data_IF_261634677670
#
_entry.id   IF_261634677670
#
_cell.length_a   1.000
_cell.length_b   1.000
_cell.length_c   1.000
_cell.angle_alpha   90.00
_cell.angle_beta   90.00
_cell.angle_gamma   90.00
#
_symmetry.space_group_name_H-M   'P 1'
#
loop_
_entity.id
_entity.type
_entity.pdbx_description
1 polymer ?
#
# COMPACT_ATOMS: atom_id res chain seq x y z
N UNK A 1 9.70 14.36 21.30
CA UNK A 1 9.59 13.20 20.24
C UNK A 1 8.64 13.82 19.56
N UNK A 2 8.28 14.49 18.63
CA UNK A 2 7.39 15.22 17.51
C UNK A 2 6.97 14.01 16.60
N UNK A 3 6.19 13.13 17.06
CA UNK A 3 4.78 12.66 15.96
C UNK A 3 4.45 13.55 14.83
N UNK A 4 4.86 14.04 13.88
CA UNK A 4 3.82 14.62 12.99
C UNK A 4 3.06 13.22 12.21
N UNK A 5 1.37 12.89 11.64
CA UNK A 5 0.95 11.98 11.08
C UNK A 5 1.77 11.25 10.39
N UNK A 6 1.49 10.09 10.09
CA UNK A 6 2.90 8.72 9.44
C UNK A 6 2.44 9.01 8.14
N UNK A 7 1.09 9.91 7.77
CA UNK A 7 0.52 10.19 6.50
C UNK A 7 1.71 11.60 6.15
N UNK A 8 1.39 12.55 6.80
CA UNK A 8 2.32 13.87 6.30
C UNK A 8 3.51 13.61 6.05
N UNK A 9 4.17 12.54 6.73
CA UNK A 9 5.75 11.58 5.95
C UNK A 9 5.71 11.20 4.85
N UNK A 10 4.59 10.50 4.96
CA UNK A 10 4.57 9.03 3.45
C UNK A 10 4.37 10.48 2.15
N UNK A 11 3.78 11.73 2.30
CA UNK A 11 3.34 12.61 1.70
C UNK A 11 4.32 13.33 1.43
N UNK A 12 5.51 13.52 2.49
CA UNK A 12 6.86 14.49 2.16
C UNK A 12 7.70 13.29 1.02
N UNK A 13 7.77 12.49 1.73
CA UNK A 13 8.12 11.29 0.59
C UNK A 13 7.49 10.88 -0.93
N UNK A 14 6.13 11.02 -0.85
CA UNK A 14 5.75 11.02 -1.96
C UNK A 14 6.39 12.22 -3.38
N UNK A 15 6.34 13.45 -2.16
CA UNK A 15 6.33 14.95 -3.06
C UNK A 15 7.85 14.69 -3.25
N UNK A 16 9.07 14.11 -2.85
CA UNK A 16 10.27 14.00 -2.98
C UNK A 16 10.78 12.94 -3.66
N UNK A 17 9.89 11.80 -4.19
CA UNK A 17 10.41 10.81 -4.74
C UNK A 17 9.65 10.61 -5.96
N UNK A 18 8.28 11.29 -6.35
CA UNK A 18 7.12 11.34 -8.06
C UNK A 18 6.80 12.57 -8.17
N UNK A 19 6.60 12.68 -9.65
CA UNK A 19 5.99 13.98 -10.05
C UNK A 19 4.74 14.08 -9.64
N UNK A 20 4.08 15.05 -9.30
CA UNK A 20 2.66 15.50 -9.26
C UNK A 20 1.87 14.17 -9.91
N UNK A 21 1.96 14.07 -11.25
CA UNK A 21 1.17 13.50 -12.01
C UNK A 21 1.01 12.01 -11.62
N UNK A 22 2.11 11.32 -10.70
CA UNK A 22 2.34 9.80 -10.17
C UNK A 22 2.05 9.89 -9.17
N UNK A 23 2.35 10.84 -7.89
CA UNK A 23 1.76 10.97 -6.54
C UNK A 23 -0.01 11.16 -6.33
N UNK A 24 -0.48 11.93 -7.52
CA UNK A 24 -1.60 12.60 -7.10
C UNK A 24 -2.83 11.20 -8.09
N UNK A 25 -2.35 10.11 -8.75
CA UNK A 25 -3.25 9.46 -9.48
C UNK A 25 -3.50 8.12 -8.83
N UNK A 26 -4.42 8.65 -8.51
CA UNK A 26 -5.56 7.47 -7.65
C UNK A 26 -5.48 5.58 -7.96
N UNK A 27 -5.77 5.74 -9.26
CA UNK A 27 -5.49 4.36 -9.85
C UNK A 27 -4.34 4.05 -9.76
N UNK A 28 -2.90 4.52 -9.78
CA UNK A 28 -1.29 4.36 -9.25
C UNK A 28 -1.62 3.47 -7.53
N UNK A 29 -2.08 4.52 -6.85
CA UNK A 29 -1.83 4.71 -5.67
C UNK A 29 -3.04 3.26 -5.29
N UNK A 30 -4.12 2.93 -5.78
CA UNK A 30 -4.83 1.62 -5.47
C UNK A 30 -4.31 0.43 -5.71
N UNK A 31 -3.40 0.48 -7.11
CA UNK A 31 -3.02 -0.28 -7.79
C UNK A 31 -1.45 -0.92 -6.25
N UNK A 32 -0.80 0.31 -5.91
CA UNK A 32 0.20 -0.06 -5.29
C UNK A 32 -0.22 0.10 -3.72
N UNK A 33 -1.30 0.28 -2.88
CA UNK A 33 -1.55 -0.30 -2.00
C UNK A 33 -2.44 -2.12 -1.91
N UNK A 34 -3.09 -2.40 -3.15
CA UNK A 34 -3.45 -3.72 -3.41
C UNK A 34 -2.25 -4.52 -3.57
N UNK A 35 -1.11 -4.41 -4.21
CA UNK A 35 -0.24 -5.01 -4.25
C UNK A 35 0.40 -5.40 -2.76
N UNK A 36 0.75 -4.43 -2.35
CA UNK A 36 1.44 -4.42 -0.69
C UNK A 36 0.40 -5.63 0.12
N UNK A 37 -0.99 -5.48 -0.02
CA UNK A 37 -2.06 -6.08 0.71
C UNK A 37 -1.64 -7.70 0.40
N UNK A 38 -1.79 -7.76 -1.06
CA UNK A 38 -1.47 -9.08 -1.52
C UNK A 38 -0.19 -9.83 -0.68
N UNK A 39 1.07 -9.33 -1.10
CA UNK A 39 2.02 -9.25 -0.16
C UNK A 39 1.97 -9.16 1.01
N UNK A 40 1.19 -8.70 1.92
CA UNK A 40 1.08 -8.98 3.53
C UNK A 40 0.13 -10.53 3.24
N UNK A 41 -0.84 -10.39 2.46
CA UNK A 41 -1.31 -12.08 2.70
C UNK A 41 -0.66 -12.98 2.83
N UNK A 42 0.16 -12.88 1.11
CA UNK A 42 0.74 -13.68 1.01
C UNK A 42 1.86 -14.36 2.62
N UNK A 43 2.36 -13.59 2.58
CA UNK A 43 3.44 -13.50 3.67
C UNK A 43 2.62 -14.30 5.28
N UNK A 44 1.24 -14.12 5.43
CA UNK A 44 0.39 -14.81 5.97
C UNK A 44 -0.16 -15.93 5.87
N UNK A 45 0.32 -16.84 4.73
CA UNK A 45 0.20 -17.93 3.93
C UNK A 45 -1.28 -17.98 3.28
N UNK A 46 -1.73 -17.08 3.03
CA UNK A 46 -2.73 -16.68 1.87
C UNK A 46 -2.32 -17.52 1.24
N UNK A 47 -3.64 -18.43 0.39
CA UNK A 47 -3.34 -18.82 -0.82
C UNK A 47 -4.08 -17.90 -1.91
N UNK A 48 -3.15 -17.74 -3.50
CA UNK A 48 -3.84 -17.47 -4.13
C UNK A 48 -5.28 -17.72 -4.71
N UNK A 49 -5.55 -18.99 -3.89
CA UNK A 49 -6.88 -19.51 -4.16
C UNK A 49 -7.89 -18.77 -3.53
N UNK A 50 -7.23 -18.64 -2.34
CA UNK A 50 -8.15 -17.58 -0.84
C UNK A 50 -8.21 -15.83 -1.31
N UNK A 51 -7.22 -15.84 -2.03
CA UNK A 51 -6.94 -14.46 -2.19
C UNK A 51 -7.87 -14.04 -3.55
N UNK A 52 -8.26 -14.82 -4.73
CA UNK A 52 -9.68 -14.72 -5.35
C UNK A 52 -10.21 -14.64 -5.07
N UNK A 53 -10.87 -15.74 -4.60
CA UNK A 53 -12.66 -15.94 -3.56
C UNK A 53 -12.36 -14.35 -3.20
N UNK A 54 -11.90 -14.08 -1.97
CA UNK A 54 -12.02 -12.50 -1.58
C UNK A 54 -12.38 -11.62 -2.78
N UNK A 55 -11.73 -11.72 -3.96
CA UNK A 55 -11.74 -10.71 -4.81
C UNK A 55 -13.07 -10.85 -5.27
N UNK A 56 -13.77 -12.11 -5.67
CA UNK A 56 -14.62 -12.19 -6.46
C UNK A 56 -16.18 -12.22 -5.11
N UNK A 57 -15.98 -12.34 -4.15
CA UNK A 57 -17.10 -12.00 -2.91
C UNK A 57 -17.18 -10.30 -2.52
N UNK A 58 -15.82 -9.63 -3.35
CA UNK A 58 -15.70 -8.23 -2.60
C UNK A 58 -16.81 -7.61 -3.87
N UNK A 59 -16.48 -7.84 -5.22
CA UNK A 59 -16.52 -7.15 -6.13
C UNK A 59 -17.85 -7.71 -6.70
N UNK A 60 -18.63 -9.05 -6.08
CA UNK A 60 -20.29 -8.68 -6.03
C UNK A 60 -20.91 -8.04 -5.12
N UNK A 61 -20.53 -7.37 -4.32
CA UNK A 61 -20.54 -6.21 -3.45
C UNK A 61 -21.45 -5.13 -4.32
N UNK A 62 -22.36 -4.17 -3.66
CA UNK A 62 -22.31 -2.59 -4.27
C UNK A 62 -20.87 -1.74 -3.54
N UNK A 63 -20.77 -1.06 -4.65
CA UNK A 63 -19.49 -0.61 -3.97
C UNK A 63 -19.38 0.40 -2.96
N UNK A 64 -18.07 0.18 -1.98
CA UNK A 64 -18.61 1.03 -0.35
C UNK A 64 -17.89 2.80 -0.88
N UNK A 65 -18.38 3.20 0.31
CA UNK A 65 -17.56 4.50 0.58
C UNK A 65 -16.44 4.56 0.79
N UNK A 66 -15.52 5.76 0.40
CA UNK A 66 -14.15 5.39 0.88
C UNK A 66 -13.30 5.45 1.96
N UNK A 67 -14.25 6.28 2.61
CA UNK A 67 -13.66 6.62 3.96
C UNK A 67 -14.21 5.54 4.54
N UNK A 68 -14.82 5.15 4.74
CA UNK A 68 -15.89 3.73 5.70
C UNK A 68 -14.25 2.68 5.23
N UNK A 69 -14.31 2.18 3.89
CA UNK A 69 -13.31 1.00 3.39
C UNK A 69 -12.10 1.63 4.15
N UNK A 70 -11.50 2.68 3.85
CA UNK A 70 -10.37 2.65 4.86
C UNK A 70 -10.03 2.79 5.90
N UNK A 71 -11.33 2.94 6.98
CA UNK A 71 -11.18 2.55 8.19
C UNK A 71 -11.91 0.99 8.40
N UNK A 72 -12.05 -0.05 7.64
CA UNK A 72 -11.69 -1.12 7.29
C UNK A 72 -10.61 -1.71 7.29
N UNK A 73 -9.83 -1.31 6.64
CA UNK A 73 -8.72 -1.28 6.07
C UNK A 73 -7.90 -1.51 7.23
N UNK A 74 -7.80 -0.38 7.91
CA UNK A 74 -7.06 0.10 9.34
C UNK A 74 -7.22 -0.63 10.08
N UNK A 75 -8.47 -1.16 10.96
CA UNK A 75 -9.15 -2.29 11.83
C UNK A 75 -8.15 -3.47 11.45
N UNK A 76 -8.24 -4.41 10.12
CA UNK A 76 -8.12 -5.63 9.62
C UNK A 76 -6.73 -5.55 9.61
N UNK A 77 -5.72 -4.89 9.09
CA UNK A 77 -4.70 -4.55 9.29
C UNK A 77 -3.98 -4.31 10.39
N UNK A 78 -4.48 -3.78 11.41
CA UNK A 78 -4.10 -3.67 13.02
C UNK A 78 -4.54 -5.37 13.41
N UNK A 79 -5.51 -5.44 13.47
CA UNK A 79 -6.16 -6.93 14.44
C UNK A 79 -4.99 -8.08 13.50
N UNK A 80 -4.64 -7.99 12.12
CA UNK A 80 -3.28 -9.34 11.59
C UNK A 80 -1.97 -8.60 11.98
N UNK A 81 -1.77 -7.38 11.96
CA UNK A 81 -0.51 -7.56 12.83
C UNK A 81 -0.27 -7.63 14.50
N UNK A 82 -1.34 -7.68 15.33
CA UNK A 82 -1.79 -8.21 16.30
C UNK A 82 -1.18 -9.52 16.91
N UNK A 83 -2.10 -10.47 15.54
CA UNK A 83 -2.19 -11.83 15.44
C UNK A 83 -0.78 -12.57 14.87
N UNK A 84 0.30 -11.59 14.23
CA UNK A 84 1.25 -11.74 13.71
C UNK A 84 2.87 -11.10 14.18
N UNK A 85 2.03 -10.72 15.55
CA UNK A 85 3.30 -10.10 16.92
C UNK A 85 3.97 -9.02 16.20
N UNK A 86 3.63 -8.22 14.49
CA UNK A 86 4.15 -7.02 14.07
C UNK A 86 3.77 -6.08 15.25
N UNK A 87 4.65 -5.12 15.31
CA UNK A 87 4.23 -3.48 15.46
C UNK A 87 4.00 -2.68 14.37
N UNK A 88 2.79 -2.60 13.95
CA UNK A 88 2.71 -1.94 12.68
C UNK A 88 3.18 -0.30 12.71
N UNK A 89 2.93 0.59 13.63
CA UNK A 89 3.77 1.38 13.41
C UNK A 89 5.87 1.48 13.19
N UNK A 90 5.88 0.96 14.27
CA UNK A 90 7.54 0.55 13.61
C UNK A 90 7.60 0.03 12.20
N UNK A 91 7.03 -1.02 11.94
CA UNK A 91 6.70 -1.35 10.65
C UNK A 91 6.45 -0.52 9.54
N UNK A 92 5.82 0.26 9.37
CA UNK A 92 5.70 1.74 8.43
C UNK A 92 7.02 2.58 8.78
N UNK A 93 7.55 2.87 9.82
CA UNK A 93 8.16 3.82 9.91
C UNK A 93 9.32 3.47 9.48
N UNK A 94 9.96 2.10 9.39
CA UNK A 94 11.25 1.12 9.09
C UNK A 94 10.97 1.39 7.62
N UNK A 95 9.81 0.93 7.04
CA UNK A 95 9.93 1.10 5.11
C UNK A 95 9.80 2.28 5.06
N UNK A 96 9.29 3.56 5.37
CA UNK A 96 9.58 4.68 5.58
C UNK A 96 11.09 5.21 4.99
N UNK A 97 11.54 4.77 5.95
CA UNK A 97 13.12 5.18 6.07
C UNK A 97 13.86 4.10 4.70
N UNK A 98 13.54 3.35 4.64
CA UNK A 98 14.35 2.55 3.55
C UNK A 98 13.76 3.00 2.03
N UNK A 99 12.38 3.33 2.24
CA UNK A 99 12.18 4.01 1.38
C UNK A 99 12.75 5.63 0.46
N UNK A 100 13.58 6.02 1.72
CA UNK A 100 14.09 7.24 1.26
C UNK A 100 15.18 6.82 1.18
N UNK A 101 15.76 5.63 1.58
CA UNK A 101 17.46 5.33 1.41
C UNK A 101 17.10 4.86 -0.07
N UNK A 102 16.21 4.32 -0.92
CA UNK A 102 16.16 3.58 -2.35
C UNK A 102 15.72 5.30 -3.20
N UNK A 103 15.29 6.34 -3.13
CA UNK A 103 14.65 6.91 -3.45
C UNK A 103 14.84 7.29 -4.97
N UNK A 104 16.27 6.83 -5.62
CA UNK A 104 17.08 6.85 -7.01
C UNK A 104 16.89 5.47 -7.63
N UNK A 105 16.26 3.87 -6.77
CA UNK A 105 15.97 2.54 -7.42
C UNK A 105 14.51 2.81 -7.75
N UNK A 106 13.81 3.82 -6.59
CA UNK A 106 12.16 3.65 -7.14
C UNK A 106 11.82 4.82 -8.17
N UNK A 107 12.29 6.08 -8.43
CA UNK A 107 12.59 6.89 -9.48
C UNK A 107 12.70 5.94 -10.91
N UNK A 108 13.96 5.44 -10.74
CA UNK A 108 14.57 4.02 -12.13
C UNK A 108 13.17 3.18 -12.20
N UNK A 109 12.61 2.56 -11.36
CA UNK A 109 11.69 1.87 -11.66
C UNK A 109 10.26 2.31 -12.38
N UNK A 110 9.68 3.85 -11.93
CA UNK A 110 9.03 4.33 -12.25
C UNK A 110 9.03 4.92 -13.15
N UNK A 111 10.19 5.31 -14.12
CA UNK A 111 10.77 5.54 -15.61
C UNK A 111 10.51 4.89 -16.04
N UNK A 112 10.73 3.19 -15.95
CA UNK A 112 10.94 2.19 -16.61
C UNK A 112 9.37 1.52 -17.00
N UNK A 113 8.19 2.07 -15.90
CA UNK A 113 6.89 1.38 -16.34
C UNK A 113 6.27 1.60 -17.29
N UNK A 114 5.33 0.40 -17.79
CA UNK A 114 4.63 0.96 -18.98
C UNK A 114 3.35 1.75 -18.76
N UNK A 115 2.81 2.82 -19.71
CA UNK A 115 1.42 3.49 -19.50
C UNK A 115 0.53 2.21 -19.14
N UNK A 116 -0.08 2.83 -18.29
CA UNK A 116 -1.78 1.41 -18.62
C UNK A 116 -1.52 0.83 -17.61
N UNK A 117 -0.18 -0.20 -17.07
CA UNK A 117 -0.20 -1.41 -16.59
C UNK A 117 -0.42 -1.64 -14.98
N UNK A 118 -1.18 -2.16 -14.26
CA UNK A 118 -1.48 -2.48 -13.18
C UNK A 118 -0.37 -2.78 -12.51
N UNK A 119 0.88 -3.67 -13.02
CA UNK A 119 1.73 -5.06 -13.06
C UNK A 119 2.87 -3.90 -13.52
N UNK A 120 4.01 -3.99 -12.80
CA UNK A 120 5.59 -4.37 -13.02
C UNK A 120 5.96 -4.82 -14.07
N UNK A 121 6.38 -5.34 -15.17
CA UNK A 121 7.45 -5.95 -16.29
C UNK A 121 8.32 -6.08 -15.77
#
# INVERSE_FOLDING_TARGET
MGITSFQKRVESWLEACFPVAVRSNRAERTHRFLEEALELAQANDCSREDALALVDYVYERPVGEPDLEVGGVMVTLAALCSASGINMDEAGDSELERNWDRIETIRAKQAAKPHGSPLPQ
#
